data_IF_567585406748
#
_entry.id   IF_567585406748
#
_cell.length_a   1.000
_cell.length_b   1.000
_cell.length_c   1.000
_cell.angle_alpha   90.00
_cell.angle_beta   90.00
_cell.angle_gamma   90.00
#
_symmetry.space_group_name_H-M   'P 1'
#
loop_
_entity.id
_entity.type
_entity.pdbx_description
1 polymer ?
#
# COMPACT_ATOMS: atom_id res chain seq x y z
N UNK A 1 -23.76 -39.00 -5.92
CA UNK A 1 -23.52 -39.14 -4.15
C UNK A 1 -21.80 -38.72 -3.65
N UNK A 2 -21.61 -38.21 -3.13
CA UNK A 2 -19.86 -37.52 -2.68
C UNK A 2 -19.92 -37.48 -1.04
N UNK A 3 -18.76 -37.99 -0.83
CA UNK A 3 -18.53 -37.64 0.21
C UNK A 3 -17.84 -36.68 1.02
N UNK A 4 -18.68 -35.42 1.46
CA UNK A 4 -17.48 -34.12 1.52
C UNK A 4 -16.49 -34.39 1.79
N UNK A 5 -16.46 -35.59 3.41
CA UNK A 5 -15.03 -35.32 4.21
C UNK A 5 -13.59 -35.59 2.92
N UNK A 6 -14.43 -36.36 1.92
CA UNK A 6 -13.06 -36.95 1.88
C UNK A 6 -12.81 -35.89 0.20
N UNK A 7 -13.75 -35.52 -0.45
CA UNK A 7 -14.16 -35.12 -1.39
C UNK A 7 -13.11 -33.11 -1.06
N UNK A 8 -13.43 -32.79 0.18
CA UNK A 8 -12.69 -31.31 0.57
C UNK A 8 -12.01 -31.21 1.95
N UNK A 9 -10.65 -31.78 1.74
CA UNK A 9 -10.02 -32.11 2.92
C UNK A 9 -10.01 -30.85 4.07
N UNK A 10 -10.05 -29.44 3.56
CA UNK A 10 -10.09 -28.95 4.66
C UNK A 10 -11.69 -28.30 5.32
N UNK A 11 -11.57 -28.19 6.71
CA UNK A 11 -13.28 -28.42 7.46
C UNK A 11 -13.74 -26.57 7.27
N UNK A 12 -12.93 -25.89 7.13
CA UNK A 12 -13.35 -24.23 6.73
C UNK A 12 -13.81 -24.59 5.34
N UNK A 13 -13.61 -25.11 4.57
CA UNK A 13 -14.11 -25.20 2.53
C UNK A 13 -15.81 -25.43 3.28
N UNK A 14 -15.40 -26.84 3.95
CA UNK A 14 -16.96 -27.99 3.81
C UNK A 14 -17.99 -26.85 4.55
N UNK A 15 -17.52 -25.95 5.63
CA UNK A 15 -18.20 -25.48 6.66
C UNK A 15 -18.96 -24.28 5.66
N UNK A 16 -18.09 -23.75 4.75
CA UNK A 16 -18.54 -22.79 3.63
C UNK A 16 -19.21 -23.20 2.89
N UNK A 17 -19.05 -24.21 2.34
CA UNK A 17 -19.84 -25.36 0.81
C UNK A 17 -20.98 -25.28 1.34
N UNK A 18 -21.30 -26.28 2.40
CA UNK A 18 -22.55 -26.35 3.22
C UNK A 18 -23.12 -25.36 3.96
N UNK A 19 -23.08 -24.57 3.94
CA UNK A 19 -23.19 -23.03 4.51
C UNK A 19 -24.20 -23.26 6.11
N UNK A 20 -22.77 -24.08 6.57
CA UNK A 20 -22.88 -24.03 8.50
C UNK A 20 -21.91 -23.72 8.91
N UNK A 21 -22.12 -23.62 10.50
CA UNK A 21 -21.02 -23.64 11.17
C UNK A 21 -19.99 -24.93 11.34
N UNK A 22 -19.16 -24.87 11.66
CA UNK A 22 -17.80 -25.71 12.24
C UNK A 22 -18.17 -26.53 12.73
N UNK A 23 -19.16 -26.24 13.93
CA UNK A 23 -20.07 -27.10 14.94
C UNK A 23 -20.98 -27.78 14.84
N UNK A 24 -21.87 -27.30 13.56
CA UNK A 24 -22.89 -27.86 13.13
C UNK A 24 -22.13 -29.04 11.79
N UNK A 25 -21.05 -28.55 11.42
CA UNK A 25 -20.47 -29.57 10.50
C UNK A 25 -20.27 -30.48 11.29
N UNK A 26 -19.60 -30.67 12.20
CA UNK A 26 -19.34 -32.57 13.42
C UNK A 26 -20.47 -33.21 13.58
N UNK A 27 -21.71 -33.01 13.31
CA UNK A 27 -23.13 -33.55 13.14
C UNK A 27 -23.67 -34.02 12.22
N UNK A 28 -23.38 -33.77 11.33
CA UNK A 28 -23.48 -33.80 9.75
C UNK A 28 -23.17 -35.25 8.88
N UNK A 29 -24.53 -35.90 8.52
CA UNK A 29 -24.13 -37.15 7.66
C UNK A 29 -23.07 -36.35 6.70
N UNK A 30 -21.73 -37.37 6.29
CA UNK A 30 -20.81 -36.43 5.26
C UNK A 30 -21.30 -36.68 3.56
N UNK A 31 -22.21 -37.77 3.70
CA UNK A 31 -22.74 -37.91 2.26
C UNK A 31 -24.09 -37.22 1.87
N UNK A 32 -23.46 -35.92 0.64
CA UNK A 32 -24.15 -35.27 0.03
C UNK A 32 -24.00 -35.77 -1.77
N UNK A 33 -25.25 -35.19 -2.12
CA UNK A 33 -25.87 -35.64 -3.61
C UNK A 33 -25.69 -34.20 -4.23
N UNK A 34 -24.61 -33.99 -4.98
CA UNK A 34 -24.22 -32.87 -5.20
C UNK A 34 -25.04 -33.15 -7.40
N UNK A 35 -24.67 -31.45 -7.59
CA UNK A 35 -25.26 -31.42 -8.84
C UNK A 35 -24.54 -30.46 -9.42
N UNK A 36 -23.64 -30.71 -11.01
CA UNK A 36 -22.75 -29.62 -10.98
C UNK A 36 -23.96 -29.38 -12.17
N UNK A 37 -23.89 -27.67 -11.46
CA UNK A 37 -24.78 -26.79 -12.65
C UNK A 37 -23.77 -26.23 -13.79
N UNK A 38 -22.55 -25.92 -13.43
CA UNK A 38 -21.65 -25.03 -14.59
C UNK A 38 -20.02 -26.13 -14.40
N UNK A 39 -19.67 -25.66 -14.78
CA UNK A 39 -17.86 -25.65 -15.29
C UNK A 39 -17.44 -24.50 -15.72
N UNK A 40 -16.74 -23.48 -14.55
CA UNK A 40 -16.48 -22.52 -16.12
C UNK A 40 -14.53 -22.35 -15.53
N UNK A 41 -14.05 -22.11 -16.55
CA UNK A 41 -12.32 -22.35 -17.09
C UNK A 41 -11.94 -20.75 -17.13
N UNK A 42 -11.08 -20.73 -16.93
CA UNK A 42 -10.34 -19.22 -17.39
C UNK A 42 -9.55 -19.89 -18.77
N UNK A 43 -10.12 -18.86 -19.34
CA UNK A 43 -9.66 -19.08 -21.01
C UNK A 43 -8.82 -17.66 -21.20
N UNK A 44 -7.32 -17.91 -21.59
CA UNK A 44 -7.10 -16.47 -22.17
C UNK A 44 -7.84 -15.64 -23.22
N UNK A 45 -8.19 -14.12 -23.16
CA UNK A 45 -9.24 -13.56 -24.17
C UNK A 45 -8.19 -13.49 -25.28
N UNK A 46 -9.06 -14.17 -26.46
CA UNK A 46 -8.19 -14.01 -27.75
C UNK A 46 -7.68 -12.10 -27.97
N UNK A 47 -6.95 -11.95 -28.72
CA UNK A 47 -6.17 -10.94 -29.07
C UNK A 47 -7.11 -10.59 -30.38
N UNK A 48 -8.33 -9.99 -30.27
CA UNK A 48 -9.51 -9.17 -30.90
C UNK A 48 -9.71 -7.82 -30.88
N UNK A 49 -10.04 -6.98 -31.65
CA UNK A 49 -10.62 -5.65 -31.61
C UNK A 49 -11.51 -5.39 -30.74
N UNK A 50 -12.58 -6.61 -30.59
CA UNK A 50 -13.73 -6.46 -29.55
C UNK A 50 -13.12 -6.68 -27.94
N UNK A 51 -11.58 -7.38 -27.85
CA UNK A 51 -10.71 -7.61 -26.39
C UNK A 51 -10.27 -6.21 -26.30
N UNK A 52 -9.66 -5.82 -27.09
CA UNK A 52 -9.20 -4.32 -26.83
C UNK A 52 -9.69 -2.95 -26.79
N UNK A 53 -10.74 -3.24 -27.71
CA UNK A 53 -12.02 -2.06 -27.02
C UNK A 53 -12.57 -2.36 -25.80
N UNK A 54 -12.59 -3.74 -25.45
CA UNK A 54 -13.53 -3.72 -23.79
C UNK A 54 -11.98 -3.58 -22.77
N UNK A 55 -10.89 -3.77 -23.04
CA UNK A 55 -9.87 -4.03 -21.82
C UNK A 55 -9.40 -2.12 -22.24
N UNK A 56 -9.47 -1.28 -23.17
CA UNK A 56 -8.12 -0.12 -23.04
C UNK A 56 -9.14 0.89 -23.94
N UNK A 57 -10.49 0.62 -24.65
CA UNK A 57 -10.98 1.62 -26.24
C UNK A 57 -10.55 1.54 -26.85
N UNK A 58 -9.03 0.74 -27.32
CA UNK A 58 -8.70 0.99 -28.63
C UNK A 58 -8.78 -0.19 -29.44
N UNK A 59 -8.71 -0.33 -31.03
CA UNK A 59 -9.14 -0.85 -31.64
C UNK A 59 -8.10 -1.59 -32.41
N UNK A 60 -6.94 -1.40 -32.40
CA UNK A 60 -5.59 -1.82 -33.15
C UNK A 60 -4.66 -2.48 -32.48
N UNK A 61 -4.06 -3.72 -32.48
CA UNK A 61 -3.17 -4.13 -31.68
C UNK A 61 -2.15 -3.37 -31.82
N UNK A 62 -1.56 -2.58 -32.28
CA UNK A 62 -0.45 -1.39 -32.20
C UNK A 62 -0.99 -0.61 -31.05
N UNK A 63 -2.57 -0.12 -30.94
CA UNK A 63 -2.61 0.96 -29.97
C UNK A 63 -3.12 0.15 -28.66
N UNK A 64 -3.53 -1.48 -28.42
CA UNK A 64 -3.33 -2.21 -27.70
C UNK A 64 -2.29 -2.26 -26.51
N UNK A 65 -1.06 -2.70 -27.71
CA UNK A 65 0.59 -3.14 -26.90
C UNK A 65 0.75 -1.68 -26.33
N UNK A 66 0.47 -0.17 -27.43
CA UNK A 66 1.15 1.12 -26.70
C UNK A 66 0.25 1.13 -25.47
N UNK A 67 -1.04 0.58 -25.07
CA UNK A 67 -1.39 0.54 -23.92
C UNK A 67 -0.99 -0.18 -22.73
N UNK A 68 -0.57 -1.25 -23.55
CA UNK A 68 0.14 -2.28 -21.95
C UNK A 68 1.49 -1.55 -22.00
N UNK A 69 2.23 -0.83 -23.08
CA UNK A 69 3.65 -0.08 -22.81
C UNK A 69 3.29 1.25 -21.94
N UNK A 70 2.62 1.33 -22.13
CA UNK A 70 2.30 2.78 -21.42
C UNK A 70 2.30 2.46 -19.71
N UNK A 71 1.36 1.47 -19.06
CA UNK A 71 1.07 1.11 -18.21
C UNK A 71 2.08 0.23 -17.45
N UNK A 72 2.70 -0.43 -18.18
CA UNK A 72 4.36 -1.25 -17.69
C UNK A 72 5.12 0.10 -17.39
N UNK A 73 5.71 0.45 -18.24
CA UNK A 73 5.95 2.12 -17.41
C UNK A 73 5.51 3.23 -16.37
N UNK A 74 4.10 2.96 -16.26
CA UNK A 74 3.51 3.90 -14.80
C UNK A 74 3.93 2.67 -13.75
N UNK A 75 3.90 2.04 -13.89
CA UNK A 75 4.25 1.18 -13.09
C UNK A 75 5.08 0.76 -12.38
N UNK A 76 6.40 1.04 -13.31
CA UNK A 76 7.52 1.02 -12.37
C UNK A 76 8.43 2.11 -12.58
N UNK A 77 7.74 3.34 -13.22
CA UNK A 77 8.35 4.84 -12.35
C UNK A 77 7.57 4.76 -10.94
N UNK A 78 6.17 4.50 -10.63
CA UNK A 78 5.66 4.18 -9.30
C UNK A 78 6.87 3.63 -8.62
N UNK A 79 7.14 2.69 -8.93
CA UNK A 79 7.70 1.73 -8.06
C UNK A 79 8.75 2.32 -7.78
N UNK A 80 9.78 2.92 -9.01
CA UNK A 80 11.21 3.29 -8.91
C UNK A 80 11.35 4.84 -8.18
N UNK A 81 10.13 5.45 -8.16
CA UNK A 81 9.84 6.71 -7.21
C UNK A 81 9.50 6.15 -5.44
N UNK A 82 8.61 5.35 -5.48
CA UNK A 82 8.87 4.99 -4.48
C UNK A 82 9.83 4.77 -3.27
N UNK A 83 11.33 3.54 -4.16
CA UNK A 83 12.54 3.18 -3.97
C UNK A 83 13.24 4.25 -3.84
N UNK A 84 13.15 4.92 -4.75
CA UNK A 84 14.07 6.43 -4.43
C UNK A 84 13.39 7.25 -3.10
N UNK A 85 12.52 7.21 -2.76
CA UNK A 85 11.72 8.10 -1.78
C UNK A 85 12.50 7.44 -0.23
N UNK A 86 12.38 5.39 -0.18
CA UNK A 86 13.08 4.98 0.71
C UNK A 86 14.55 5.51 0.56
N UNK A 87 15.43 5.11 -0.15
CA UNK A 87 16.92 5.31 -0.10
C UNK A 87 17.35 6.55 0.09
N UNK A 88 16.76 7.95 -0.63
CA UNK A 88 16.35 8.98 -0.35
C UNK A 88 16.72 9.34 1.65
N UNK A 89 15.49 9.18 1.78
CA UNK A 89 15.45 8.80 3.23
C UNK A 89 16.49 8.03 4.00
N UNK A 90 17.13 7.40 3.92
CA UNK A 90 18.02 6.11 4.23
C UNK A 90 19.55 7.57 4.40
N UNK A 91 19.87 7.62 3.05
CA UNK A 91 20.83 7.93 2.34
C UNK A 91 20.54 9.56 3.61
N UNK A 92 20.36 10.32 3.68
CA UNK A 92 19.52 11.92 4.24
C UNK A 92 20.09 11.22 5.57
N UNK A 93 19.40 10.62 6.41
CA UNK A 93 19.29 10.10 8.45
C UNK A 93 20.92 9.69 8.03
N UNK A 94 21.36 9.20 7.84
CA UNK A 94 22.82 8.50 7.60
C UNK A 94 23.85 9.77 7.57
N UNK A 95 23.39 10.32 6.66
CA UNK A 95 24.74 12.13 6.13
C UNK A 95 24.07 13.07 7.01
N UNK A 96 22.66 12.92 7.88
CA UNK A 96 22.92 14.23 9.18
C UNK A 96 23.84 13.82 9.88
N UNK A 97 23.68 12.14 10.51
CA UNK A 97 24.45 12.14 11.26
C UNK A 97 24.01 12.36 13.03
N UNK A 98 22.73 12.58 12.96
CA UNK A 98 22.01 13.11 13.93
C UNK A 98 22.36 12.32 15.09
N UNK A 99 22.57 13.26 16.35
CA UNK A 99 22.88 12.54 17.90
C UNK A 99 21.68 12.87 18.70
N UNK A 100 21.21 11.83 19.20
CA UNK A 100 20.05 11.66 19.98
C UNK A 100 20.41 11.36 22.19
N UNK A 101 20.00 11.92 22.71
CA UNK A 101 20.03 11.61 23.71
C UNK A 101 19.01 9.86 23.76
N UNK A 102 19.53 9.31 24.13
CA UNK A 102 18.67 8.15 24.03
C UNK A 102 18.17 7.26 24.74
N UNK A 103 18.63 7.51 25.98
CA UNK A 103 18.13 7.72 27.22
C UNK A 103 17.09 8.24 28.25
N UNK A 104 17.46 9.49 27.66
CA UNK A 104 16.36 10.36 27.62
C UNK A 104 14.81 10.09 27.17
N UNK A 105 15.49 9.75 25.97
CA UNK A 105 13.64 9.35 25.24
C UNK A 105 13.37 8.56 25.70
N UNK A 106 13.75 7.44 25.61
CA UNK A 106 13.10 6.13 26.36
C UNK A 106 13.12 6.53 27.31
N UNK A 107 13.21 7.23 28.75
CA UNK A 107 12.73 7.19 29.85
C UNK A 107 11.33 8.30 29.75
N UNK A 108 11.38 9.44 28.75
CA UNK A 108 10.53 9.97 28.44
C UNK A 108 8.85 9.70 27.62
N UNK A 109 9.59 8.61 26.56
CA UNK A 109 8.27 7.67 26.07
C UNK A 109 7.72 7.16 26.93
N UNK A 110 8.10 6.37 28.63
CA UNK A 110 7.98 5.51 29.27
C UNK A 110 7.39 6.62 30.00
N UNK A 111 7.43 7.63 30.46
CA UNK A 111 6.46 8.29 31.53
C UNK A 111 5.65 9.14 30.62
N UNK A 112 5.19 9.45 29.73
CA UNK A 112 4.59 10.08 28.57
C UNK A 112 3.27 8.91 28.40
N UNK A 113 3.42 7.98 28.54
CA UNK A 113 2.43 7.10 27.91
C UNK A 113 2.22 6.29 29.09
N UNK A 114 2.21 6.74 29.96
CA UNK A 114 1.77 6.10 31.42
C UNK A 114 1.19 4.54 32.09
N UNK A 115 2.53 4.57 31.49
CA UNK A 115 2.64 2.59 31.75
C UNK A 115 1.74 1.71 30.29
N UNK A 116 1.53 2.70 29.49
CA UNK A 116 0.93 2.15 28.84
C UNK A 116 2.04 0.58 27.90
N UNK A 117 3.45 0.99 27.63
CA UNK A 117 4.35 0.65 27.49
C UNK A 117 5.44 0.51 28.22
N UNK A 118 6.22 -0.89 28.60
CA UNK A 118 7.21 -1.35 29.40
C UNK A 118 8.58 -0.90 28.92
N UNK A 119 9.43 -0.85 29.96
CA UNK A 119 10.74 -0.25 29.44
C UNK A 119 11.39 -1.28 28.04
N UNK A 120 10.60 -2.46 28.54
CA UNK A 120 11.15 -4.24 27.87
C UNK A 120 10.24 -3.64 26.17
N UNK A 121 9.23 -3.03 26.28
CA UNK A 121 8.36 -3.25 25.08
C UNK A 121 9.78 -1.98 23.91
N UNK A 122 9.42 -1.17 24.78
CA UNK A 122 10.47 0.39 24.51
C UNK A 122 11.85 -0.33 23.72
N UNK A 123 12.70 -1.09 24.59
CA UNK A 123 13.74 -1.39 24.15
C UNK A 123 13.70 -2.44 23.01
N UNK A 124 12.77 -3.49 22.65
CA UNK A 124 12.33 -4.12 21.49
C UNK A 124 12.41 -3.10 20.79
N UNK A 125 11.35 -2.51 20.63
CA UNK A 125 10.71 -1.44 18.95
C UNK A 125 12.08 -0.12 19.06
N UNK A 126 13.21 0.14 19.73
CA UNK A 126 14.26 1.24 19.68
C UNK A 126 14.58 1.11 18.29
N UNK A 127 15.18 0.40 18.27
CA UNK A 127 15.44 0.36 16.71
C UNK A 127 15.01 1.31 15.56
N UNK A 128 13.70 0.72 15.04
CA UNK A 128 12.93 1.47 14.44
C UNK A 128 12.12 2.81 14.68
N UNK A 129 11.93 3.16 16.09
CA UNK A 129 11.75 4.18 16.88
C UNK A 129 12.76 5.15 16.22
N UNK A 130 13.88 4.72 16.42
CA UNK A 130 15.29 5.81 16.84
C UNK A 130 15.43 6.59 15.12
N UNK A 131 15.14 5.57 14.33
CA UNK A 131 14.99 5.46 12.40
C UNK A 131 14.28 6.55 12.25
N UNK A 132 12.85 6.38 12.81
CA UNK A 132 12.00 7.14 12.17
C UNK A 132 12.12 8.77 12.67
N UNK A 133 12.52 8.38 14.62
CA UNK A 133 12.63 9.81 15.14
C UNK A 133 13.80 10.55 14.56
N UNK A 134 14.31 9.93 14.07
CA UNK A 134 16.13 10.64 13.33
C UNK A 134 15.62 11.76 11.88
N UNK A 135 14.55 10.76 11.37
CA UNK A 135 13.57 10.88 9.72
C UNK A 135 13.27 12.44 9.99
N UNK A 136 12.03 12.18 11.12
CA UNK A 136 11.49 12.97 11.46
C UNK A 136 12.44 14.36 11.91
N UNK A 137 12.95 14.53 12.54
CA UNK A 137 13.96 15.73 12.77
C UNK A 137 14.61 16.08 11.58
N UNK A 138 15.20 15.26 10.43
CA UNK A 138 15.71 15.81 9.58
C UNK A 138 14.72 16.62 8.50
N UNK A 139 13.57 15.74 8.29
CA UNK A 139 12.85 16.38 7.34
C UNK A 139 12.28 17.64 7.86
N UNK A 140 11.69 17.56 8.89
CA UNK A 140 11.62 19.23 9.38
C UNK A 140 12.63 20.02 9.13
N UNK A 141 14.12 20.19 9.72
CA UNK A 141 15.00 20.92 8.86
C UNK A 141 14.60 20.78 7.78
N UNK A 142 14.75 20.07 6.71
CA UNK A 142 14.87 20.00 5.54
C UNK A 142 13.66 20.89 5.01
N UNK A 143 12.35 21.04 5.25
CA UNK A 143 11.14 21.35 5.25
C UNK A 143 11.32 22.99 4.82
N UNK A 144 11.63 23.14 6.30
CA UNK A 144 12.08 24.63 6.83
C UNK A 144 13.08 25.19 5.98
N UNK A 145 14.27 24.33 5.43
CA UNK A 145 15.28 24.90 4.77
C UNK A 145 15.17 25.10 3.53
N UNK A 146 13.80 24.43 2.89
CA UNK A 146 13.17 24.43 1.55
C UNK A 146 11.95 25.28 1.49
N UNK A 147 11.52 25.80 2.14
CA UNK A 147 9.97 26.53 2.46
C UNK A 147 9.42 25.39 1.93
N UNK A 148 9.02 24.09 2.24
CA UNK A 148 8.09 23.06 1.87
C UNK A 148 7.14 23.57 2.96
N UNK A 149 6.12 23.51 1.88
CA UNK A 149 4.51 23.61 2.63
C UNK A 149 3.32 22.44 2.09
N UNK A 150 2.81 22.21 3.58
CA UNK A 150 1.33 21.05 3.09
C UNK A 150 0.48 21.85 3.54
N UNK A 151 -0.67 21.88 2.33
CA UNK A 151 -1.36 22.31 2.29
C UNK A 151 -2.87 21.39 2.04
N UNK A 152 -3.93 22.11 2.55
CA UNK A 152 -5.31 21.12 2.82
C UNK A 152 -5.67 20.60 1.33
N UNK A 153 -5.19 21.00 0.28
CA UNK A 153 -5.16 20.50 -0.77
C UNK A 153 -4.67 18.81 -1.41
N UNK A 154 -3.13 19.02 -0.74
CA UNK A 154 -2.27 18.19 -0.87
C UNK A 154 -3.00 16.70 -0.06
N UNK A 155 -3.43 17.14 1.28
CA UNK A 155 -3.88 16.23 2.48
C UNK A 155 -5.38 15.38 1.63
N UNK A 156 -6.28 16.27 0.56
CA UNK A 156 -7.16 16.04 0.40
C UNK A 156 -6.93 14.93 -1.18
N UNK A 157 -5.93 15.44 -1.54
CA UNK A 157 -5.60 14.61 -3.03
C UNK A 157 -5.26 13.25 -2.56
N UNK A 158 -4.25 13.21 -1.57
CA UNK A 158 -3.40 11.92 -1.16
C UNK A 158 -4.66 11.45 -0.17
N UNK A 159 -5.62 11.71 0.30
CA UNK A 159 -6.62 10.96 0.93
C UNK A 159 -7.78 10.38 0.04
N UNK A 160 -8.05 11.02 -0.80
CA UNK A 160 -8.48 10.45 -2.51
C UNK A 160 -7.87 9.83 -3.24
N UNK A 161 -6.45 9.06 -3.20
CA UNK A 161 -5.72 8.70 -3.58
C UNK A 161 -5.69 6.82 -2.90
N UNK A 162 -6.02 7.77 -1.62
CA UNK A 162 -5.69 6.04 -0.20
C UNK A 162 -6.91 5.24 -0.54
N UNK A 163 -8.37 6.42 -0.83
CA UNK A 163 -10.15 6.21 -0.47
C UNK A 163 -9.94 4.84 -2.06
N UNK A 164 -9.34 5.66 -3.75
CA UNK A 164 -9.61 5.07 -4.45
C UNK A 164 -9.04 4.00 -4.77
N UNK A 165 -8.02 3.18 -4.06
CA UNK A 165 -6.91 2.21 -3.86
C UNK A 165 -7.79 1.38 -3.25
N UNK A 166 -8.36 1.96 -1.51
CA UNK A 166 -9.45 0.72 -1.16
C UNK A 166 -10.73 0.34 -2.12
N UNK A 167 -11.24 1.57 -2.50
CA UNK A 167 -12.38 0.93 -3.35
C UNK A 167 -11.83 -0.02 -4.38
N UNK A 168 -11.05 0.41 -4.86
CA UNK A 168 -10.12 -0.83 -6.23
C UNK A 168 -10.20 -1.98 -5.46
N UNK A 169 -9.60 -2.57 -3.97
CA UNK A 169 -9.54 -3.71 -3.64
C UNK A 169 -10.78 -3.93 -3.50
N UNK A 170 -12.00 -4.03 -3.54
CA UNK A 170 -13.26 -4.04 -3.22
C UNK A 170 -14.01 -4.45 -4.71
N UNK A 171 -13.35 -4.23 -5.96
CA UNK A 171 -14.03 -4.07 -6.97
C UNK A 171 -14.47 -2.89 -7.81
N UNK A 172 -14.43 -1.66 -6.77
CA UNK A 172 -14.62 -0.86 -7.39
C UNK A 172 -14.21 0.23 -7.68
N UNK A 173 -14.24 -0.07 -9.12
CA UNK A 173 -12.90 1.40 -10.17
C UNK A 173 -13.25 2.18 -10.63
N UNK A 174 -14.88 2.51 -10.38
CA UNK A 174 -15.95 3.42 -11.06
C UNK A 174 -16.24 4.56 -9.92
N UNK A 175 -15.37 4.89 -9.05
CA UNK A 175 -16.28 5.20 -7.69
C UNK A 175 -16.31 6.93 -8.26
N UNK A 176 -17.61 7.59 -7.94
CA UNK A 176 -17.92 9.03 -8.56
C UNK A 176 -17.07 10.20 -7.55
N UNK A 177 -16.46 11.29 -7.99
CA UNK A 177 -16.04 11.99 -7.49
C UNK A 177 -16.00 12.72 -6.00
N UNK A 178 -17.49 12.92 -6.07
CA UNK A 178 -17.95 13.37 -4.80
C UNK A 178 -17.71 11.92 -3.83
N UNK A 179 -18.06 11.20 -3.77
CA UNK A 179 -18.37 10.18 -2.81
C UNK A 179 -16.73 9.94 -2.29
N UNK A 180 -15.32 9.88 -3.59
CA UNK A 180 -14.11 9.88 -2.83
C UNK A 180 -13.91 10.92 -2.20
N UNK A 181 -14.23 12.56 -2.52
CA UNK A 181 -14.15 13.65 -1.54
C UNK A 181 -14.85 13.34 -0.41
N UNK A 182 -15.64 12.47 -0.36
CA UNK A 182 -16.58 12.70 1.31
C UNK A 182 -15.61 11.66 1.72
N UNK A 183 -15.54 9.98 1.57
CA UNK A 183 -14.84 9.30 1.87
C UNK A 183 -13.32 9.95 2.60
N UNK A 184 -12.26 10.94 1.46
CA UNK A 184 -11.54 11.38 2.23
C UNK A 184 -11.56 12.26 3.10
N UNK A 185 -12.61 12.91 3.13
CA UNK A 185 -12.74 14.12 4.45
C UNK A 185 -12.89 13.29 5.23
N UNK A 186 -13.54 12.53 5.36
CA UNK A 186 -13.61 11.07 6.88
C UNK A 186 -12.35 10.71 6.95
N UNK A 187 -11.63 10.25 6.32
CA UNK A 187 -10.30 9.92 6.46
C UNK A 187 -9.82 10.84 7.35
N UNK A 188 -9.48 11.98 6.58
CA UNK A 188 -8.78 13.39 7.10
C UNK A 188 -9.15 13.76 8.59
N UNK A 189 -10.61 12.94 9.17
CA UNK A 189 -11.32 13.90 10.25
C UNK A 189 -11.17 12.85 11.09
N UNK A 190 -10.72 11.53 11.26
CA UNK A 190 -9.96 10.86 12.15
C UNK A 190 -8.32 10.93 12.74
N UNK A 191 -7.99 11.29 14.17
CA UNK A 191 -6.90 11.52 14.20
C UNK A 191 -5.56 10.83 14.13
N UNK A 192 -5.59 9.81 13.80
CA UNK A 192 -4.95 8.98 13.50
C UNK A 192 -4.29 8.51 12.39
N UNK A 193 -5.58 8.50 11.33
CA UNK A 193 -5.51 9.01 9.81
C UNK A 193 -5.17 9.73 8.76
N UNK A 194 -5.28 10.96 9.65
CA UNK A 194 -5.22 11.95 9.14
C UNK A 194 -3.82 12.56 9.19
N UNK A 195 -3.21 12.04 10.32
CA UNK A 195 -1.67 12.01 10.92
C UNK A 195 -0.90 10.98 9.99
N UNK A 196 -1.42 10.18 9.37
CA UNK A 196 -0.84 8.95 8.68
C UNK A 196 -0.59 9.43 7.02
N UNK A 197 -1.67 10.69 6.97
CA UNK A 197 -1.85 11.27 5.45
C UNK A 197 -0.76 12.21 5.63
N UNK A 198 -0.36 12.97 7.03
CA UNK A 198 0.18 14.41 7.01
C UNK A 198 1.62 13.48 6.87
N UNK A 199 1.90 12.40 7.29
CA UNK A 199 3.11 12.48 7.31
C UNK A 199 3.92 11.71 6.37
N UNK A 200 2.92 11.06 5.42
CA UNK A 200 3.24 10.84 4.03
C UNK A 200 3.20 11.77 2.91
N UNK A 201 2.40 12.67 3.18
CA UNK A 201 2.69 13.88 2.48
C UNK A 201 3.66 14.86 2.67
N UNK A 202 3.89 15.09 4.10
CA UNK A 202 5.40 16.08 4.27
C UNK A 202 6.22 14.97 3.79
N UNK A 203 6.66 13.73 3.67
CA UNK A 203 7.72 12.72 3.35
C UNK A 203 7.67 13.20 1.51
N UNK A 204 6.62 13.03 0.99
CA UNK A 204 6.84 12.90 -0.23
C UNK A 204 6.92 14.71 -0.88
N UNK A 205 7.03 15.50 0.12
CA UNK A 205 6.91 16.83 -0.55
C UNK A 205 8.22 17.09 -0.32
N UNK A 206 8.64 16.68 0.92
CA UNK A 206 10.41 16.75 1.48
C UNK A 206 11.02 16.24 0.24
N UNK A 207 10.83 14.77 0.05
CA UNK A 207 12.07 14.03 -0.98
C UNK A 207 12.03 14.36 -2.20
N UNK A 208 10.37 15.65 -2.88
CA UNK A 208 10.30 15.76 -4.32
C UNK A 208 11.36 17.38 -4.04
N UNK A 209 11.20 18.12 -3.09
CA UNK A 209 12.11 19.06 -2.66
C UNK A 209 13.52 18.67 -3.26
N UNK A 210 13.79 18.09 -2.46
CA UNK A 210 15.35 17.97 -2.44
C UNK A 210 15.48 17.29 -3.69
N UNK A 211 14.71 16.42 -4.73
CA UNK A 211 15.14 15.72 -5.82
C UNK A 211 15.47 16.79 -6.63
N UNK A 212 14.78 18.25 -6.78
CA UNK A 212 15.06 19.55 -7.40
C UNK A 212 16.43 20.17 -7.38
N UNK A 213 17.29 19.92 -6.08
CA UNK A 213 18.34 20.34 -5.70
C UNK A 213 19.61 19.80 -5.74
N UNK A 214 19.08 18.45 -5.90
CA UNK A 214 20.33 17.08 -6.14
C UNK A 214 21.01 16.98 -7.42
N UNK A 215 21.59 16.45 -7.71
CA UNK A 215 22.43 16.06 -8.72
C UNK A 215 21.88 14.26 -8.88
N UNK A 216 21.16 13.86 -9.56
CA UNK A 216 20.65 12.01 -9.78
C UNK A 216 21.59 11.43 -10.22
N UNK A 217 22.13 10.38 -10.24
CA UNK A 217 22.83 9.20 -11.06
C UNK A 217 21.59 8.60 -11.67
N UNK A 218 20.77 8.82 -12.74
CA UNK A 218 20.54 7.84 -13.21
C UNK A 218 21.05 6.93 -14.36
N UNK A 219 20.59 5.26 -13.96
CA UNK A 219 21.07 4.66 -14.14
C UNK A 219 20.26 3.09 -14.78
N UNK A 220 20.31 2.92 -16.25
CA UNK A 220 19.43 1.98 -16.67
C UNK A 220 19.97 0.83 -16.10
N UNK A 221 18.68 0.29 -15.44
CA UNK A 221 18.91 -1.53 -15.39
C UNK A 221 18.00 -2.27 -16.10
N UNK A 222 18.29 -3.72 -16.37
CA UNK A 222 17.15 -4.67 -16.87
C UNK A 222 16.14 -4.95 -15.63
N UNK A 223 14.81 -5.14 -15.62
CA UNK A 223 13.95 -5.40 -14.96
C UNK A 223 14.16 -6.15 -13.66
N UNK A 224 14.91 -7.42 -14.56
CA UNK A 224 15.21 -8.16 -13.20
C UNK A 224 16.30 -7.66 -11.77
N UNK A 225 17.00 -7.28 -12.24
CA UNK A 225 18.10 -6.16 -11.72
C UNK A 225 17.40 -5.10 -10.63
N UNK A 226 16.29 -4.75 -11.25
CA UNK A 226 15.11 -4.09 -10.42
C UNK A 226 13.93 -4.45 -9.17
N UNK A 227 14.03 -6.03 -9.95
CA UNK A 227 13.45 -6.97 -8.59
C UNK A 227 14.47 -6.89 -7.59
N UNK A 228 15.32 -7.62 -8.19
CA UNK A 228 16.60 -7.75 -6.75
C UNK A 228 16.66 -6.91 -5.87
N UNK A 229 16.48 -5.19 -6.13
CA UNK A 229 16.64 -3.96 -5.49
C UNK A 229 15.87 -4.12 -4.38
N UNK A 230 14.43 -4.46 -4.85
CA UNK A 230 13.08 -4.43 -3.78
C UNK A 230 13.12 -4.79 -2.62
#
# INVERSE_FOLDING_TARGET
EVNVNEAFENETDRAAMLKVSKDELAGLDPMFKMTVKNVKTFVNAPLTEETFEKAFGVKTEAEFDAKIEERIRAEYAQEADFRFNKDARNFLVEKANVTVAENFLKRWIYVINDGKFTMEDIEKEWDLFIVDYKWQMVRSYLMEKYNVKVEEADLLASAKGFAAYQFAMYGMNNVPEEQLEAFAKNILSQEEQGRRILDQVENEKTVAAIREVVTLKKKKISVEKFRELA
#
